data_IF_265039374537
#
_entry.id   IF_265039374537
#
_cell.length_a   1.000
_cell.length_b   1.000
_cell.length_c   1.000
_cell.angle_alpha   90.00
_cell.angle_beta   90.00
_cell.angle_gamma   90.00
#
_symmetry.space_group_name_H-M   'P 1'
#
loop_
_entity.id
_entity.type
_entity.pdbx_description
1 polymer ?
#
# COMPACT_ATOMS: atom_id res chain seq x y z
N UNK A 1 57.93 13.61 -6.93
CA UNK A 1 56.93 12.50 -7.28
C UNK A 1 56.12 11.75 -6.37
N UNK A 2 56.72 11.44 -4.99
CA UNK A 2 55.38 11.61 -3.75
C UNK A 2 54.70 12.51 -3.63
N UNK A 3 55.10 13.90 -3.69
CA UNK A 3 53.88 14.70 -2.86
C UNK A 3 52.98 15.24 -4.12
N UNK A 4 53.03 14.89 -5.73
CA UNK A 4 51.87 14.46 -6.47
C UNK A 4 51.08 13.58 -6.54
N UNK A 5 51.71 12.12 -6.62
CA UNK A 5 50.74 11.26 -5.88
C UNK A 5 49.96 11.53 -4.95
N UNK A 6 50.23 12.04 -4.04
CA UNK A 6 49.54 12.37 -2.51
C UNK A 6 48.45 13.40 -2.72
N UNK A 7 48.94 13.91 -3.65
CA UNK A 7 47.80 15.11 -4.12
C UNK A 7 46.81 15.01 -4.65
N UNK A 8 47.07 13.90 -6.11
CA UNK A 8 45.80 13.65 -6.77
C UNK A 8 45.21 12.30 -6.19
N UNK A 9 45.78 11.43 -4.89
CA UNK A 9 44.62 11.04 -3.92
C UNK A 9 43.68 11.49 -3.63
N UNK A 10 44.61 12.43 -2.73
CA UNK A 10 43.59 13.09 -2.02
C UNK A 10 41.98 14.14 -2.62
N UNK A 11 42.74 14.67 -3.93
CA UNK A 11 41.45 14.82 -4.93
C UNK A 11 40.69 14.13 -5.12
N UNK A 12 41.18 12.75 -5.46
CA UNK A 12 40.09 11.53 -5.96
C UNK A 12 39.44 11.42 -4.87
N UNK A 13 39.98 11.47 -3.55
CA UNK A 13 38.87 11.06 -2.50
C UNK A 13 38.02 12.01 -2.10
N UNK A 14 38.06 13.26 -2.33
CA UNK A 14 37.31 14.12 -2.30
C UNK A 14 35.77 13.93 -3.03
N UNK A 15 36.26 13.20 -4.47
CA UNK A 15 35.22 13.29 -5.54
C UNK A 15 34.39 12.09 -4.92
N UNK A 16 34.45 11.89 -4.05
CA UNK A 16 33.69 10.48 -4.21
C UNK A 16 32.55 10.50 -2.81
N UNK A 17 32.64 11.90 -2.19
CA UNK A 17 31.73 11.65 -0.97
C UNK A 17 30.62 12.93 -1.77
N UNK A 18 30.25 13.11 -2.80
CA UNK A 18 29.39 13.58 -3.55
C UNK A 18 28.26 12.99 -3.61
N UNK A 19 28.32 11.81 -3.96
CA UNK A 19 26.62 10.86 -4.16
C UNK A 19 25.60 10.33 -3.00
N UNK A 20 25.43 11.54 -2.24
CA UNK A 20 24.79 11.00 -1.21
C UNK A 20 23.05 10.94 -1.51
N UNK A 21 22.77 10.53 -2.85
CA UNK A 21 22.00 10.39 -3.52
C UNK A 21 20.56 9.93 -2.52
N UNK A 22 20.26 10.74 -1.66
CA UNK A 22 18.70 10.72 -0.65
C UNK A 22 17.57 9.70 -1.84
N UNK A 23 17.86 8.07 -1.53
CA UNK A 23 16.54 7.23 -1.93
C UNK A 23 15.65 8.20 -1.23
N UNK A 24 14.75 8.48 -2.43
CA UNK A 24 13.08 9.13 -2.26
C UNK A 24 12.86 7.70 -2.23
N UNK A 25 12.36 6.70 -0.95
CA UNK A 25 11.48 5.54 -0.66
C UNK A 25 10.38 6.19 -0.71
N UNK A 26 9.06 6.10 -1.59
CA UNK A 26 8.32 6.46 -1.36
C UNK A 26 7.48 5.34 -0.30
N UNK A 27 6.80 6.08 0.23
CA UNK A 27 5.91 5.84 1.83
C UNK A 27 5.12 4.91 0.86
N UNK A 28 4.75 3.56 1.27
CA UNK A 28 3.72 2.65 0.45
C UNK A 28 2.79 2.50 1.67
N UNK A 29 1.44 2.88 1.43
CA UNK A 29 0.19 2.73 2.26
C UNK A 29 -0.50 1.50 2.14
N UNK A 30 -0.44 0.32 2.46
CA UNK A 30 -1.82 -0.71 2.93
C UNK A 30 -3.15 -0.64 3.23
N UNK A 31 -3.89 -1.04 2.36
CA UNK A 31 -5.62 -0.81 2.97
C UNK A 31 -6.05 -2.14 2.36
N UNK A 32 -6.71 -2.42 3.66
CA UNK A 32 -6.70 -4.47 3.85
C UNK A 32 -8.59 -3.92 4.13
N UNK A 33 -9.41 -4.66 2.78
CA UNK A 33 -10.83 -4.81 2.71
C UNK A 33 -11.16 -6.50 3.45
N UNK A 34 -12.27 -6.48 4.21
CA UNK A 34 -12.60 -7.54 5.19
C UNK A 34 -14.03 -7.73 4.05
N UNK A 35 -13.94 -8.85 3.49
CA UNK A 35 -14.97 -9.64 3.14
C UNK A 35 -15.68 -10.64 3.34
N UNK A 36 -15.59 -11.89 2.89
CA UNK A 36 -16.35 -13.23 3.37
C UNK A 36 -15.17 -14.26 2.50
N UNK A 37 -16.38 -15.52 2.46
CA UNK A 37 -15.48 -16.81 2.06
C UNK A 37 -15.38 -16.50 0.52
N UNK A 38 -13.98 -16.89 0.30
CA UNK A 38 -13.87 -16.75 -1.31
C UNK A 38 -14.58 -17.40 -2.59
N UNK A 39 -15.75 -17.64 -1.96
CA UNK A 39 -16.87 -18.21 -2.98
C UNK A 39 -18.12 -17.45 -3.07
N UNK A 40 -18.14 -16.42 -2.54
CA UNK A 40 -19.00 -15.80 -2.13
C UNK A 40 -18.80 -13.93 -2.48
N UNK A 41 -20.19 -13.48 -3.07
CA UNK A 41 -19.74 -11.94 -3.67
C UNK A 41 -19.20 -11.43 -2.93
N UNK A 42 -18.95 -11.48 -2.18
CA UNK A 42 -18.39 -9.69 -1.08
C UNK A 42 -16.48 -9.96 -1.52
N UNK A 43 -16.18 -11.16 -2.01
CA UNK A 43 -14.86 -11.74 -1.79
C UNK A 43 -14.36 -10.74 -3.19
N UNK A 44 -14.74 -11.39 -4.51
CA UNK A 44 -14.58 -10.73 -5.90
C UNK A 44 -15.00 -9.49 -5.83
N UNK A 45 -16.21 -8.91 -5.28
CA UNK A 45 -16.31 -7.73 -5.67
C UNK A 45 -15.35 -6.73 -4.83
N UNK A 46 -14.88 -6.71 -3.52
CA UNK A 46 -14.09 -6.81 -2.48
C UNK A 46 -12.56 -6.52 -3.58
N UNK A 47 -12.24 -7.81 -4.35
CA UNK A 47 -11.09 -7.59 -4.94
C UNK A 47 -11.08 -6.77 -6.31
N UNK A 48 -12.03 -6.69 -6.79
CA UNK A 48 -12.34 -5.35 -7.70
C UNK A 48 -11.92 -3.97 -7.21
N UNK A 49 -12.77 -3.51 -6.46
CA UNK A 49 -12.43 -2.60 -5.15
C UNK A 49 -11.11 -2.42 -5.29
N UNK A 50 -10.60 -3.24 -4.65
CA UNK A 50 -9.01 -3.13 -4.23
C UNK A 50 -8.05 -2.64 -5.45
N UNK A 51 -8.62 -3.60 -6.45
CA UNK A 51 -7.62 -2.95 -7.62
C UNK A 51 -7.96 -1.89 -8.39
N UNK A 52 -9.19 -1.07 -8.15
CA UNK A 52 -9.72 0.02 -8.70
C UNK A 52 -8.91 1.07 -8.25
N UNK A 53 -8.90 1.00 -6.57
CA UNK A 53 -8.62 2.14 -5.83
C UNK A 53 -6.47 1.95 -5.58
N UNK A 54 -6.17 0.97 -6.20
CA UNK A 54 -4.77 0.77 -5.80
C UNK A 54 -3.89 1.39 -7.04
N UNK A 55 -2.61 1.78 -6.97
CA UNK A 55 -1.43 2.71 -7.52
C UNK A 55 -0.37 2.42 -6.74
N UNK A 56 0.47 1.02 -6.61
CA UNK A 56 1.59 1.29 -6.29
C UNK A 56 2.74 1.73 -6.66
N UNK A 57 3.45 1.88 -6.23
CA UNK A 57 4.82 2.77 -6.70
C UNK A 57 5.45 2.05 -8.23
N UNK A 58 5.90 2.97 -8.69
CA UNK A 58 6.37 2.14 -10.13
C UNK A 58 5.14 2.16 -11.35
N UNK A 59 4.25 1.99 -10.77
CA UNK A 59 3.11 1.69 -11.50
C UNK A 59 2.68 2.60 -13.07
N UNK A 60 2.49 2.01 -14.15
CA UNK A 60 1.91 2.52 -15.37
C UNK A 60 1.28 3.69 -15.14
N UNK A 61 1.34 4.86 -15.84
CA UNK A 61 0.06 6.15 -15.64
C UNK A 61 -1.02 5.90 -15.67
N UNK A 62 -2.08 6.27 -15.94
CA UNK A 62 -3.70 6.02 -15.62
C UNK A 62 -3.92 6.23 -17.46
N UNK A 63 -3.06 7.41 -17.83
CA UNK A 63 -3.52 7.71 -18.98
C UNK A 63 -2.59 6.98 -19.99
N UNK A 64 -2.12 6.12 -19.46
CA UNK A 64 -1.21 5.00 -20.40
C UNK A 64 -1.32 3.53 -20.42
N UNK A 65 -2.92 3.76 -19.64
CA UNK A 65 -3.47 2.25 -19.60
C UNK A 65 -2.45 1.60 -18.08
N UNK A 66 -2.76 2.30 -17.58
CA UNK A 66 -2.19 2.21 -15.92
C UNK A 66 -3.21 2.00 -15.07
N UNK A 67 -2.55 1.72 -14.10
CA UNK A 67 -3.44 2.12 -12.14
C UNK A 67 -3.79 3.88 -12.15
N UNK A 68 -5.16 3.69 -11.95
CA UNK A 68 -5.95 5.05 -11.69
C UNK A 68 -6.30 5.55 -10.23
N UNK A 69 -5.76 4.69 -8.73
CA UNK A 69 -5.76 4.54 -7.70
C UNK A 69 -5.53 5.93 -7.13
N UNK A 70 -5.19 5.24 -5.68
CA UNK A 70 -4.44 6.78 -4.89
C UNK A 70 -3.22 5.95 -4.89
N UNK A 71 -2.08 7.45 -5.16
CA UNK A 71 -1.03 7.02 -5.34
C UNK A 71 0.09 6.08 -3.80
N UNK A 72 0.71 5.10 -4.50
CA UNK A 72 1.38 4.80 -3.48
C UNK A 72 0.34 3.79 -2.16
N UNK A 73 -0.89 3.35 -2.66
CA UNK A 73 -1.93 2.45 -2.04
C UNK A 73 -2.13 1.46 -2.19
N UNK A 74 -1.75 0.09 -1.68
CA UNK A 74 -1.83 -1.42 -2.35
C UNK A 74 -2.81 -1.85 -1.36
N UNK A 75 -4.32 -1.85 -2.03
CA UNK A 75 -5.41 -2.38 -1.50
C UNK A 75 -5.37 -3.74 -2.05
N UNK A 76 -6.04 -4.73 -0.65
CA UNK A 76 -5.89 -6.18 -0.99
C UNK A 76 -7.68 -6.39 -0.17
N UNK A 77 -8.21 -7.52 -1.25
CA UNK A 77 -9.51 -8.10 -0.53
C UNK A 77 -9.16 -9.28 0.16
N UNK A 78 -9.77 -9.29 1.75
CA UNK A 78 -9.36 -10.26 2.73
C UNK A 78 -10.31 -11.08 2.93
N UNK A 79 -10.17 -12.22 3.19
CA UNK A 79 -11.40 -13.51 3.11
C UNK A 79 -11.55 -13.38 4.66
N UNK A 80 -12.92 -13.40 5.25
CA UNK A 80 -13.34 -13.47 6.41
C UNK A 80 -14.41 -14.35 6.61
N UNK A 81 -15.45 -14.51 7.57
CA UNK A 81 -16.55 -15.39 8.32
C UNK A 81 -17.50 -14.43 8.16
N UNK A 82 -17.23 -12.74 7.54
CA UNK A 82 -18.51 -11.97 6.80
C UNK A 82 -18.62 -10.71 7.87
N UNK A 83 -19.52 -10.03 7.84
CA UNK A 83 -19.55 -8.89 8.36
C UNK A 83 -19.52 -9.00 9.79
N UNK A 84 -19.84 -9.67 10.69
CA UNK A 84 -19.17 -9.67 12.09
C UNK A 84 -17.78 -9.94 12.59
N UNK A 85 -17.57 -10.40 11.99
CA UNK A 85 -15.83 -10.84 11.57
C UNK A 85 -15.06 -9.68 11.43
N UNK A 86 -15.74 -8.78 9.65
CA UNK A 86 -15.09 -7.92 9.30
C UNK A 86 -15.32 -6.34 10.47
N UNK A 87 -16.45 -6.33 11.09
CA UNK A 87 -16.73 -5.54 12.00
C UNK A 87 -15.90 -5.64 13.44
N UNK A 88 -15.53 -6.69 13.62
CA UNK A 88 -14.67 -6.61 15.13
C UNK A 88 -13.32 -6.39 14.58
N UNK A 89 -13.17 -7.11 13.09
CA UNK A 89 -12.09 -6.64 13.16
C UNK A 89 -11.04 -5.48 12.77
N UNK A 90 -12.14 -4.54 12.18
CA UNK A 90 -12.10 -2.90 11.93
C UNK A 90 -12.12 -2.48 13.41
N UNK A 91 -13.04 -2.80 14.34
CA UNK A 91 -12.63 -2.18 15.67
C UNK A 91 -11.49 -2.28 16.28
N UNK A 92 -10.94 -3.48 16.54
CA UNK A 92 -9.56 -3.95 16.88
C UNK A 92 -8.65 -3.82 16.05
N UNK A 93 -8.52 -2.92 15.10
CA UNK A 93 -7.86 -2.22 14.18
C UNK A 93 -6.48 -3.10 13.62
N UNK A 94 -7.36 -4.45 12.93
CA UNK A 94 -6.97 -5.39 12.21
C UNK A 94 -7.20 -5.60 10.51
N UNK A 95 -8.22 -4.22 10.39
CA UNK A 95 -8.51 -3.88 9.01
C UNK A 95 -8.94 -2.51 8.97
N UNK A 96 -8.39 -1.84 7.66
CA UNK A 96 -9.02 -0.61 7.47
C UNK A 96 -10.69 -0.43 7.32
N UNK A 97 -11.31 -1.44 6.60
CA UNK A 97 -12.64 -1.33 6.27
C UNK A 97 -13.03 -2.89 5.88
N UNK A 98 -14.21 -2.67 5.52
CA UNK A 98 -14.85 -4.23 5.17
C UNK A 98 -16.47 -4.47 5.07
N UNK A 99 -16.91 -5.42 4.08
CA UNK A 99 -18.16 -5.42 3.63
C UNK A 99 -18.94 -6.05 4.98
N UNK A 100 -20.42 -5.33 5.30
CA UNK A 100 -21.40 -5.74 6.29
C UNK A 100 -22.66 -5.81 5.75
N UNK A 101 -23.33 -6.87 6.13
CA UNK A 101 -24.97 -6.52 6.14
C UNK A 101 -25.30 -5.08 6.36
N UNK A 102 -26.58 -4.71 6.40
CA UNK A 102 -27.21 -3.59 6.96
C UNK A 102 -27.87 -3.67 8.56
N UNK A 103 -27.61 -4.51 9.07
CA UNK A 103 -28.78 -5.02 10.18
C UNK A 103 -27.31 -5.29 11.30
N UNK A 104 -26.52 -5.24 10.56
CA UNK A 104 -24.80 -5.47 11.15
C UNK A 104 -24.12 -4.63 11.06
N UNK A 105 -24.01 -3.78 10.16
CA UNK A 105 -23.48 -2.34 10.06
C UNK A 105 -24.54 -1.46 11.26
N UNK A 106 -25.96 -1.18 11.44
CA UNK A 106 -26.99 -0.95 12.15
C UNK A 106 -26.18 -1.20 13.84
N UNK A 107 -26.35 -1.83 14.05
CA UNK A 107 -25.85 -2.64 15.16
C UNK A 107 -24.54 -1.91 15.70
N UNK A 108 -23.78 -2.47 15.36
CA UNK A 108 -22.22 -1.72 14.67
C UNK A 108 -22.47 -0.24 15.58
N UNK A 109 -23.28 0.48 14.93
CA UNK A 109 -23.28 2.28 14.93
C UNK A 109 -23.82 2.33 16.24
N UNK A 110 -25.14 1.64 16.88
CA UNK A 110 -26.39 1.75 17.44
C UNK A 110 -25.41 1.14 19.09
N UNK A 111 -24.67 0.16 18.97
CA UNK A 111 -24.34 0.12 20.56
C UNK A 111 -25.16 -1.70 20.44
#
# INVERSE_FOLDING_TARGET
MFKNLFKNFLMILLLTTGLSGKAFSAEVNFFTIGTGGTAYTYYPVGGMIANAISKPPGSRECGKGGSCGVPNLIASAVSSRGSVDNVNAIISGLRNSGFAQSDVAYWAYTG
#
